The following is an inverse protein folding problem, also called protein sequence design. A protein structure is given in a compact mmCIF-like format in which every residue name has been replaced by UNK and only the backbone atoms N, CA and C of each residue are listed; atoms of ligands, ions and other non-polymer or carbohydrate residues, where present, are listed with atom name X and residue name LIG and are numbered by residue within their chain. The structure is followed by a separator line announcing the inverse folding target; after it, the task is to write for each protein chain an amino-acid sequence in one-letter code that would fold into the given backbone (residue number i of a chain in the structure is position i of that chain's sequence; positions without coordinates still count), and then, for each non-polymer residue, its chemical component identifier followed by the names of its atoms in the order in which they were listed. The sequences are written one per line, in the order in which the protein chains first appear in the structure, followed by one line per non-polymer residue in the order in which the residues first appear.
data_IF_981260804309
#
_entry.id   IF_981260804309
#
_cell.length_a   1.000
_cell.length_b   1.000
_cell.length_c   1.000
_cell.angle_alpha   90.00
_cell.angle_beta   90.00
_cell.angle_gamma   90.00
#
_symmetry.space_group_name_H-M   'P 1'
#
loop_
_entity.id
_entity.type
_entity.pdbx_description
1 polymer ?
#
# COMPACT_ATOMS: atom_id res chain seq x y z
N UNK A 1 3.15 66.88 -5.15
CA UNK A 1 2.38 65.59 -5.88
C UNK A 1 2.89 64.41 -4.35
N UNK A 2 1.90 63.90 -3.50
CA UNK A 2 2.23 63.18 -2.51
C UNK A 2 3.08 61.66 -3.22
N UNK A 3 3.91 61.12 -2.33
CA UNK A 3 4.75 59.72 -2.33
C UNK A 3 3.85 59.31 -0.78
N UNK A 4 3.08 58.01 -1.41
CA UNK A 4 3.21 56.74 -0.27
C UNK A 4 2.81 55.82 -1.06
N UNK A 5 3.54 54.32 -0.38
CA UNK A 5 3.86 53.09 -1.28
C UNK A 5 2.19 52.05 -0.67
N UNK A 6 1.91 51.25 -1.56
CA UNK A 6 1.07 49.87 -0.88
C UNK A 6 1.79 49.01 -1.64
N UNK A 7 3.02 47.84 -2.44
CA UNK A 7 2.84 46.54 -2.62
C UNK A 7 2.35 45.78 -1.45
N UNK A 8 1.49 45.38 -2.28
CA UNK A 8 0.76 44.26 -1.81
C UNK A 8 1.38 42.83 -1.80
N UNK A 9 3.10 42.17 -1.00
CA UNK A 9 3.15 41.66 -1.11
C UNK A 9 2.64 40.16 -0.43
N UNK A 10 2.14 39.16 -1.93
CA UNK A 10 0.99 38.14 -1.16
C UNK A 10 2.11 37.12 -0.77
N UNK A 11 2.34 36.80 0.28
CA UNK A 11 3.23 35.98 1.08
C UNK A 11 2.90 34.56 0.74
N UNK A 12 3.08 33.82 -0.06
CA UNK A 12 2.86 32.55 -0.39
C UNK A 12 3.48 31.53 0.99
N UNK A 13 2.88 31.18 1.97
CA UNK A 13 3.57 30.34 2.81
C UNK A 13 3.51 29.44 2.27
N UNK A 14 4.76 28.91 1.78
CA UNK A 14 4.42 27.46 1.39
C UNK A 14 4.76 26.48 2.65
N UNK A 15 4.12 26.16 3.40
CA UNK A 15 4.45 25.21 4.67
C UNK A 15 4.36 23.78 3.91
N UNK A 16 5.73 23.32 3.47
CA UNK A 16 6.56 22.05 2.96
C UNK A 16 5.77 21.54 4.73
N UNK A 17 5.32 21.10 4.96
CA UNK A 17 4.66 19.92 5.60
C UNK A 17 5.41 18.58 5.56
N UNK A 18 6.25 18.65 6.38
CA UNK A 18 6.60 17.05 6.08
C UNK A 18 5.79 16.56 7.00
N UNK A 19 4.71 15.90 6.06
CA UNK A 19 3.64 14.78 6.85
C UNK A 19 4.56 13.34 6.86
N UNK A 20 4.77 13.80 8.52
CA UNK A 20 5.23 11.88 8.66
C UNK A 20 4.00 10.60 8.75
N UNK A 21 4.90 10.39 7.23
CA UNK A 21 3.99 8.89 6.55
C UNK A 21 3.61 8.50 8.00
N UNK A 22 2.43 8.10 8.58
CA UNK A 22 2.46 6.58 9.50
C UNK A 22 2.26 5.12 9.24
N UNK A 23 2.14 5.28 7.91
CA UNK A 23 1.56 4.01 7.30
C UNK A 23 3.27 3.66 6.50
N UNK A 24 3.57 2.69 6.25
CA UNK A 24 4.46 1.76 5.22
C UNK A 24 3.30 1.91 3.81
N UNK A 25 4.70 2.13 2.76
CA UNK A 25 4.07 1.64 1.12
C UNK A 25 3.49 0.00 1.40
N UNK A 26 4.75 -0.96 2.09
CA UNK A 26 3.80 -2.00 1.55
C UNK A 26 3.25 -2.80 2.49
N UNK A 27 2.54 -3.88 1.67
CA UNK A 27 1.78 -5.09 3.03
C UNK A 27 2.09 -5.81 3.05
N UNK A 28 2.58 -6.57 4.02
CA UNK A 28 2.77 -7.86 4.97
C UNK A 28 1.78 -8.70 4.60
N UNK A 29 2.18 -10.04 3.82
CA UNK A 29 1.14 -11.19 4.10
C UNK A 29 1.72 -12.63 4.35
N UNK A 30 1.09 -13.18 5.08
CA UNK A 30 1.51 -14.38 5.55
C UNK A 30 1.29 -15.84 4.98
N UNK A 31 2.03 -16.22 4.05
CA UNK A 31 1.81 -16.85 3.15
C UNK A 31 2.21 -18.75 3.52
N UNK A 32 1.20 -19.23 3.56
CA UNK A 32 1.50 -20.97 4.17
C UNK A 32 1.23 -21.68 2.94
N UNK A 33 2.19 -22.80 2.96
CA UNK A 33 1.94 -23.92 1.38
C UNK A 33 2.30 -25.30 2.09
N UNK A 34 1.32 -26.00 1.25
CA UNK A 34 1.87 -27.63 1.29
C UNK A 34 2.82 -27.93 0.91
N UNK A 35 4.03 -27.37 0.40
CA UNK A 35 5.28 -27.83 -0.05
C UNK A 35 5.83 -26.73 0.19
N UNK A 36 7.34 -26.82 0.41
CA UNK A 36 8.75 -25.93 0.95
C UNK A 36 9.26 -25.66 -0.45
N UNK A 37 9.56 -24.37 -0.39
CA UNK A 37 10.22 -23.53 -1.52
C UNK A 37 9.56 -23.42 -2.95
N UNK A 38 8.39 -22.62 -2.63
CA UNK A 38 7.35 -22.31 -3.67
C UNK A 38 7.83 -20.85 -4.11
N UNK A 39 8.28 -21.06 -5.68
CA UNK A 39 8.09 -19.39 -6.08
C UNK A 39 7.31 -18.78 -6.25
N UNK A 40 6.98 -18.06 -5.64
CA UNK A 40 5.68 -16.89 -6.17
C UNK A 40 5.96 -15.72 -7.01
N UNK A 41 5.57 -15.02 -7.76
CA UNK A 41 5.79 -13.60 -8.82
C UNK A 41 4.52 -13.02 -8.17
N UNK A 42 5.10 -11.42 -8.02
CA UNK A 42 4.17 -10.53 -7.33
C UNK A 42 4.57 -9.21 -7.66
N UNK A 43 4.02 -8.56 -8.47
CA UNK A 43 4.92 -7.22 -9.04
C UNK A 43 5.91 -7.27 -9.68
N UNK A 44 6.30 -8.28 -10.22
CA UNK A 44 7.42 -8.53 -11.17
C UNK A 44 8.67 -9.15 -10.39
N UNK A 45 8.31 -9.57 -8.89
CA UNK A 45 9.47 -9.86 -7.82
C UNK A 45 8.91 -11.26 -7.83
N UNK A 46 9.68 -11.92 -7.73
CA UNK A 46 10.07 -13.16 -6.91
C UNK A 46 9.90 -13.36 -6.06
N UNK A 47 9.30 -14.00 -5.09
CA UNK A 47 9.55 -14.47 -3.71
C UNK A 47 9.34 -15.98 -3.13
N UNK A 48 10.18 -16.60 -2.18
CA UNK A 48 10.46 -17.42 -1.75
C UNK A 48 9.16 -17.98 -0.68
N UNK A 49 8.44 -18.77 -0.61
CA UNK A 49 7.69 -19.40 0.38
C UNK A 49 7.29 -21.12 0.65
N UNK A 50 6.81 -20.93 1.99
CA UNK A 50 6.69 -20.59 3.19
C UNK A 50 7.08 -19.22 3.61
N UNK A 51 6.51 -18.05 3.93
CA UNK A 51 7.04 -17.07 4.74
C UNK A 51 6.04 -15.57 4.57
N UNK A 52 6.53 -15.04 5.31
CA UNK A 52 5.93 -13.62 4.72
C UNK A 52 6.55 -12.88 3.35
N UNK A 53 5.73 -12.53 3.11
CA UNK A 53 5.64 -11.59 1.52
C UNK A 53 5.51 -10.52 2.06
N UNK A 54 6.08 -9.38 0.98
CA UNK A 54 5.48 -7.78 1.15
C UNK A 54 5.13 -7.11 -0.66
N UNK A 55 4.36 -7.20 -0.39
CA UNK A 55 3.95 -6.36 -1.86
C UNK A 55 3.30 -4.71 -1.62
N UNK A 56 3.64 -4.68 -2.23
CA UNK A 56 3.16 -2.93 -2.68
C UNK A 56 1.81 -2.37 -2.74
N UNK A 57 1.57 -1.27 -2.04
CA UNK A 57 -0.40 -1.15 -1.60
C UNK A 57 -0.24 0.15 -2.98
N UNK A 58 -1.01 -0.29 -3.10
CA UNK A 58 -1.50 0.34 -4.71
C UNK A 58 -2.89 0.45 -4.75
N UNK A 59 -4.16 1.12 -5.34
CA UNK A 59 -5.18 1.71 -5.87
C UNK A 59 -5.45 -0.06 -7.11
N UNK A 60 -4.73 -0.72 -7.22
CA UNK A 60 -4.83 -1.99 -8.03
C UNK A 60 -5.00 -3.50 -7.13
N UNK A 61 -6.09 -4.16 -7.54
CA UNK A 61 -5.99 -5.84 -7.76
C UNK A 61 -4.99 -6.06 -8.16
N UNK A 62 -4.24 -6.93 -7.20
CA UNK A 62 -3.26 -7.91 -7.73
C UNK A 62 -3.46 -9.53 -8.01
N UNK A 63 -2.33 -9.94 -8.86
CA UNK A 63 -2.32 -11.65 -8.90
C UNK A 63 -1.07 -11.79 -8.14
N UNK A 64 -1.02 -13.11 -7.42
CA UNK A 64 -0.10 -13.81 -6.89
C UNK A 64 0.40 -14.99 -7.81
N UNK A 65 1.44 -14.99 -8.22
CA UNK A 65 1.28 -15.99 -9.23
C UNK A 65 2.68 -17.27 -8.67
N UNK A 66 1.91 -18.21 -8.82
CA UNK A 66 2.76 -19.31 -7.63
C UNK A 66 3.54 -20.12 -9.40
N UNK A 67 4.19 -19.93 -9.43
CA UNK A 67 5.34 -20.03 -10.82
C UNK A 67 6.26 -21.64 -10.65
N UNK A 68 6.09 -22.44 -9.26
CA UNK A 68 6.83 -23.53 -8.88
C UNK A 68 5.98 -24.94 -10.11
N UNK A 69 6.56 -25.35 -11.11
CA UNK A 69 6.29 -26.86 -11.41
C UNK A 69 5.17 -27.72 -10.72
N UNK A 70 4.44 -27.59 -11.31
CA UNK A 70 3.58 -28.90 -10.33
C UNK A 70 2.44 -28.29 -9.18
N UNK A 71 2.87 -26.61 -9.08
CA UNK A 71 1.87 -26.12 -8.34
C UNK A 71 1.53 -25.02 -8.63
N UNK A 72 1.46 -24.93 -10.11
CA UNK A 72 1.19 -23.29 -10.63
C UNK A 72 -0.21 -22.88 -10.59
N UNK A 73 -0.60 -21.37 -9.68
CA UNK A 73 -1.58 -21.24 -9.90
C UNK A 73 -1.78 -19.91 -9.36
N UNK A 74 -2.85 -18.71 -9.84
CA UNK A 74 -2.81 -17.66 -9.73
C UNK A 74 -4.10 -17.16 -8.17
N UNK A 75 -3.65 -16.75 -7.71
CA UNK A 75 -4.21 -15.84 -6.28
C UNK A 75 -4.39 -14.79 -6.55
N UNK A 76 -5.70 -13.98 -6.77
CA UNK A 76 -6.50 -13.16 -6.65
C UNK A 76 -5.79 -12.37 -4.88
N UNK A 77 -5.27 -11.45 -5.32
CA UNK A 77 -4.96 -10.54 -4.06
C UNK A 77 -5.92 -8.87 -4.41
N UNK A 78 -7.02 -8.97 -3.51
CA UNK A 78 -8.45 -7.50 -3.91
C UNK A 78 -7.46 -6.97 -2.83
N UNK A 79 -7.61 -5.49 -3.58
CA UNK A 79 -7.52 -3.99 -3.02
C UNK A 79 -8.69 -3.94 -1.81
N UNK A 80 -8.86 -3.90 -0.80
CA UNK A 80 -9.48 -3.12 0.09
C UNK A 80 -9.48 -1.87 0.86
N UNK A 81 -9.86 -1.21 1.51
CA UNK A 81 -9.77 0.43 2.28
C UNK A 81 -8.99 -0.14 3.66
N UNK A 82 -8.06 -0.02 4.12
CA UNK A 82 -7.90 -0.11 5.38
C UNK A 82 -8.69 0.62 6.38
N UNK A 83 -9.20 0.03 7.42
CA UNK A 83 -10.51 0.83 8.54
C UNK A 83 -9.90 1.82 9.14
N UNK A 84 -7.76 1.50 9.56
CA UNK A 84 -7.16 2.94 10.04
C UNK A 84 -7.69 4.28 9.47
N UNK A 85 -7.54 3.97 7.70
CA UNK A 85 -8.32 5.36 6.99
C UNK A 85 -9.44 5.89 7.72
N UNK A 86 -10.61 5.23 7.89
CA UNK A 86 -11.46 6.15 8.39
C UNK A 86 -11.50 6.84 9.75
N UNK A 87 -10.70 5.71 10.97
CA UNK A 87 -10.49 6.46 12.09
C UNK A 87 -9.52 8.02 11.55
N UNK A 88 -8.48 7.81 11.23
CA UNK A 88 -7.76 9.27 10.47
C UNK A 88 -8.62 10.28 9.86
N UNK A 89 -9.66 9.72 9.09
CA UNK A 89 -10.84 10.51 8.65
C UNK A 89 -11.85 11.63 10.13
N UNK A 90 -11.86 10.74 10.59
CA UNK A 90 -13.01 10.76 11.87
C UNK A 90 -11.87 11.77 13.47
N UNK A 91 -10.41 11.07 13.20
CA UNK A 91 -9.88 11.76 14.92
C UNK A 91 -9.18 12.49 14.31
N UNK A 92 -8.53 12.60 13.00
CA UNK A 92 -7.87 13.69 12.69
C UNK A 92 -8.31 14.96 11.06
N UNK A 93 -9.36 14.72 11.25
CA UNK A 93 -9.97 14.81 9.77
C UNK A 93 -9.92 15.04 8.69
N UNK A 94 -9.60 16.13 7.71
CA UNK A 94 -9.44 15.53 5.97
C UNK A 94 -8.27 14.67 5.94
N UNK A 95 -7.16 15.57 6.65
CA UNK A 95 -5.71 15.90 6.20
C UNK A 95 -5.11 14.66 6.05
N UNK A 96 -5.90 13.60 7.45
CA UNK A 96 -4.88 12.39 7.46
C UNK A 96 -5.06 11.67 6.45
N UNK A 97 -6.64 11.55 5.79
CA UNK A 97 -6.85 10.90 5.53
C UNK A 97 -6.93 11.32 3.70
N UNK A 98 -6.46 12.75 3.26
CA UNK A 98 -6.14 13.14 2.29
C UNK A 98 -4.73 12.80 1.74
N UNK A 99 -3.33 12.68 2.74
CA UNK A 99 -2.54 12.22 2.76
C UNK A 99 -2.41 10.59 2.49
N UNK A 100 -3.08 9.91 2.94
CA UNK A 100 -3.40 8.58 2.52
C UNK A 100 -3.78 8.01 1.40
N UNK A 101 -5.14 8.78 1.28
CA UNK A 101 -5.59 8.94 -0.35
C UNK A 101 -4.31 9.43 -1.51
N UNK A 102 -3.58 10.42 -1.30
CA UNK A 102 -2.47 10.92 -1.97
C UNK A 102 -1.43 10.01 -2.15
N UNK A 103 -1.24 9.18 -1.17
CA UNK A 103 -0.07 8.60 -1.32
C UNK A 103 -0.05 6.93 -1.16
N UNK A 104 -1.73 6.43 -1.95
CA UNK A 104 -2.00 4.88 -1.86
C UNK A 104 -1.90 3.71 -0.39
N UNK A 105 -1.83 4.35 0.55
CA UNK A 105 -1.46 4.10 1.87
C UNK A 105 -2.85 3.51 2.50
N UNK A 106 -3.44 3.87 2.37
CA UNK A 106 -5.24 3.45 2.68
C UNK A 106 -5.45 2.01 1.71
N UNK A 107 -4.78 1.59 0.86
CA UNK A 107 -4.64 -0.04 0.09
C UNK A 107 -4.35 -0.77 1.44
N UNK A 108 -4.83 -2.24 1.28
CA UNK A 108 -4.58 -3.58 2.07
C UNK A 108 -5.12 -4.49 1.12
N UNK A 109 -4.15 -5.45 1.62
CA UNK A 109 -4.73 -6.93 0.65
C UNK A 109 -5.07 -7.88 2.01
N UNK A 110 -5.76 -9.05 1.55
CA UNK A 110 -5.54 -9.87 2.81
C UNK A 110 -4.19 -10.58 3.81
N UNK A 111 -4.48 -10.63 4.88
CA UNK A 111 -3.46 -10.94 5.61
C UNK A 111 -2.74 -12.00 5.42
N UNK A 112 -3.23 -12.84 5.20
CA UNK A 112 -2.97 -14.48 4.75
C UNK A 112 -3.24 -15.41 3.59
N UNK A 113 -2.54 -16.03 2.80
CA UNK A 113 -2.61 -17.22 1.95
C UNK A 113 -2.43 -18.22 2.27
N UNK A 114 -2.86 -19.34 1.84
CA UNK A 114 -2.64 -20.74 2.08
C UNK A 114 -2.82 -21.28 0.40
N UNK A 115 -1.34 -21.61 -0.05
CA UNK A 115 -1.45 -22.40 -1.15
C UNK A 115 -1.19 -23.99 -0.74
N UNK A 116 -2.29 -24.68 -1.42
CA UNK A 116 -2.93 -25.96 -1.69
C UNK A 116 -1.89 -26.59 -2.80
N UNK A 117 -1.06 -27.43 -3.16
CA UNK A 117 -0.84 -27.98 -4.11
C UNK A 117 -1.19 -29.15 -4.61
N UNK A 118 -1.30 -29.60 -6.12
CA UNK A 118 -1.84 -31.18 -5.46
C UNK A 118 -1.03 -31.73 -5.27
N UNK A 119 -0.65 -32.94 -5.13
CA UNK A 119 0.23 -34.38 -4.84
C UNK A 119 0.45 -34.75 -5.92
#
# INVERSE_FOLDING_TARGET
MKLAHLALGTAIVMVSGCSTMLTEDVHRINVSSSKANLQLEVDGATQTVPGIIEVKKENKNKTLKVTTAGCEQDIALNKEVEPTFFVNLLSGGAFGSTTDYSTEKMWRYQDSVNITCAQ
#
